data_IF_452443159567
#
_entry.id   IF_452443159567
#
_cell.length_a   1.000
_cell.length_b   1.000
_cell.length_c   1.000
_cell.angle_alpha   90.00
_cell.angle_beta   90.00
_cell.angle_gamma   90.00
#
_symmetry.space_group_name_H-M   'P 1'
#
loop_
_entity.id
_entity.type
_entity.pdbx_description
1 polymer ?
#
# COMPACT_ATOMS: atom_id res chain seq x y z
N UNK A 1 -5.99 52.65 5.63
CA UNK A 1 -4.87 51.84 5.77
C UNK A 1 -4.79 50.39 6.83
N UNK A 2 -5.13 51.05 8.26
CA UNK A 2 -5.34 49.69 8.90
C UNK A 2 -6.74 48.83 8.83
N UNK A 3 -7.61 49.12 8.58
CA UNK A 3 -8.75 48.03 8.00
C UNK A 3 -7.98 47.10 6.52
N UNK A 4 -7.52 48.05 5.91
CA UNK A 4 -6.99 47.17 4.83
C UNK A 4 -6.35 46.10 5.05
N UNK A 5 -5.25 46.54 5.87
CA UNK A 5 -4.01 45.08 6.58
C UNK A 5 -4.79 44.61 7.16
N UNK A 6 -5.72 44.79 8.06
CA UNK A 6 -6.80 43.75 8.69
C UNK A 6 -7.22 42.95 7.96
N UNK A 7 -7.82 43.43 6.96
CA UNK A 7 -8.37 42.68 5.62
C UNK A 7 -7.48 41.44 5.21
N UNK A 8 -6.66 42.45 4.35
CA UNK A 8 -5.50 41.54 4.09
C UNK A 8 -4.81 40.50 5.09
N UNK A 9 -4.32 40.66 6.25
CA UNK A 9 -4.45 39.62 7.55
C UNK A 9 -5.00 38.23 7.87
N UNK A 10 -6.32 38.47 7.57
CA UNK A 10 -7.03 38.14 7.80
C UNK A 10 -7.48 36.62 7.11
N UNK A 11 -7.44 37.25 5.59
CA UNK A 11 -6.91 36.41 4.21
C UNK A 11 -5.95 36.04 4.06
N UNK A 12 -4.78 36.01 4.34
CA UNK A 12 -3.71 35.38 4.46
C UNK A 12 -3.32 34.35 5.56
N UNK A 13 -4.09 34.82 6.52
CA UNK A 13 -4.15 33.62 7.71
C UNK A 13 -4.99 32.53 7.19
N UNK A 14 -6.20 32.64 6.66
CA UNK A 14 -7.39 31.72 6.40
C UNK A 14 -6.69 30.56 5.25
N UNK A 15 -6.08 31.33 4.06
CA UNK A 15 -5.18 31.02 2.90
C UNK A 15 -4.37 29.57 3.63
N UNK A 16 -3.54 30.78 4.61
CA UNK A 16 -2.21 29.80 5.14
C UNK A 16 -2.79 28.33 6.05
N UNK A 17 -3.77 28.92 6.73
CA UNK A 17 -4.44 27.24 7.12
C UNK A 17 -4.96 26.47 6.53
N UNK A 18 -5.95 26.79 5.64
CA UNK A 18 -6.66 25.91 4.46
C UNK A 18 -5.56 24.94 3.70
N UNK A 19 -4.04 25.91 3.52
CA UNK A 19 -3.11 24.86 2.73
C UNK A 19 -2.48 23.87 3.68
N UNK A 20 -2.06 25.00 5.03
CA UNK A 20 -1.31 23.49 6.15
C UNK A 20 -2.16 22.17 6.35
N UNK A 21 -3.72 22.38 6.49
CA UNK A 21 -4.41 21.34 6.67
C UNK A 21 -4.70 20.47 5.80
N UNK A 22 -4.52 20.83 4.14
CA UNK A 22 -4.21 19.78 3.00
C UNK A 22 -2.77 18.92 2.99
N UNK A 23 -1.84 19.74 3.08
CA UNK A 23 -0.63 19.19 3.40
C UNK A 23 -0.89 17.90 4.55
N UNK A 24 -0.87 18.64 5.76
CA UNK A 24 -1.11 17.75 6.74
C UNK A 24 -2.13 16.57 6.20
N UNK A 25 -3.39 16.76 5.74
CA UNK A 25 -3.93 15.20 5.22
C UNK A 25 -3.26 14.74 4.23
N UNK A 26 -2.63 15.05 3.39
CA UNK A 26 -1.78 14.29 2.02
C UNK A 26 -0.98 13.47 2.96
N UNK A 27 0.15 14.36 3.75
CA UNK A 27 1.11 13.55 4.81
C UNK A 27 0.75 12.95 5.49
N UNK A 28 -1.00 12.28 5.89
CA UNK A 28 -1.27 11.52 6.45
C UNK A 28 -1.65 10.37 5.73
N UNK A 29 -2.14 10.81 4.47
CA UNK A 29 -2.20 9.02 3.33
C UNK A 29 -1.08 8.86 3.09
N UNK A 30 0.01 9.81 2.70
CA UNK A 30 1.33 9.30 2.36
C UNK A 30 1.81 8.08 3.60
N UNK A 31 1.82 8.40 4.59
CA UNK A 31 2.34 7.48 5.96
C UNK A 31 1.90 6.51 5.62
N UNK A 32 0.40 6.74 5.92
CA UNK A 32 -0.27 5.70 5.96
C UNK A 32 -0.06 4.32 4.89
N UNK A 33 -0.04 4.85 3.56
CA UNK A 33 0.30 4.11 2.12
C UNK A 33 1.76 3.73 2.62
N UNK A 34 2.19 4.46 3.02
CA UNK A 34 3.99 3.50 3.23
C UNK A 34 4.26 2.53 4.25
N UNK A 35 3.02 2.73 5.09
CA UNK A 35 2.72 1.69 6.47
C UNK A 35 2.49 0.46 5.81
N UNK A 36 1.13 0.95 4.86
CA UNK A 36 0.47 -0.42 4.72
C UNK A 36 1.34 -1.32 3.50
N UNK A 37 2.24 -0.41 2.60
CA UNK A 37 3.13 -1.32 1.46
C UNK A 37 4.04 -1.88 1.90
N UNK A 38 4.88 -1.35 3.28
CA UNK A 38 5.90 -2.00 4.41
C UNK A 38 4.98 -3.11 4.65
N UNK A 39 4.12 -3.52 5.65
CA UNK A 39 3.67 -4.76 5.91
C UNK A 39 3.06 -5.80 5.21
N UNK A 40 2.74 -5.18 4.20
CA UNK A 40 2.47 -6.24 2.86
C UNK A 40 3.58 -6.96 2.42
N UNK A 41 4.53 -6.33 2.32
CA UNK A 41 6.17 -6.82 1.79
C UNK A 41 6.74 -7.92 2.47
N UNK A 42 7.13 -7.07 4.18
CA UNK A 42 6.97 -7.97 5.07
C UNK A 42 6.19 -9.34 5.77
N UNK A 43 4.84 -9.17 5.84
CA UNK A 43 4.43 -10.72 5.69
C UNK A 43 4.27 -11.74 4.05
N UNK A 44 4.79 -10.92 2.83
CA UNK A 44 5.31 -11.92 1.87
C UNK A 44 6.96 -11.91 2.13
N UNK A 45 7.39 -11.69 2.65
CA UNK A 45 8.51 -12.17 3.24
C UNK A 45 8.43 -13.30 4.28
N UNK A 46 7.62 -13.00 4.96
CA UNK A 46 7.24 -14.52 6.38
C UNK A 46 7.09 -15.70 5.42
N UNK A 47 5.84 -15.48 4.71
CA UNK A 47 5.29 -16.25 4.06
C UNK A 47 6.47 -16.99 2.97
N UNK A 48 7.35 -16.43 2.08
CA UNK A 48 8.16 -17.10 1.50
C UNK A 48 9.29 -17.85 2.64
N UNK A 49 9.58 -17.12 3.99
CA UNK A 49 10.42 -17.95 5.00
C UNK A 49 9.77 -18.99 5.49
N UNK A 50 8.40 -18.72 5.57
CA UNK A 50 7.50 -20.38 6.01
C UNK A 50 7.82 -21.44 5.30
N UNK A 51 7.52 -21.10 3.97
CA UNK A 51 7.77 -22.24 2.92
C UNK A 51 9.30 -23.06 2.69
N UNK A 52 10.36 -21.80 2.96
CA UNK A 52 11.63 -22.59 3.27
C UNK A 52 12.04 -23.39 4.21
N UNK A 53 11.24 -23.04 5.48
CA UNK A 53 11.31 -23.73 7.09
C UNK A 53 10.40 -24.74 6.54
N UNK A 54 9.31 -24.87 6.14
CA UNK A 54 8.49 -26.36 5.75
C UNK A 54 9.23 -27.34 5.53
N UNK A 55 10.35 -26.93 4.19
CA UNK A 55 11.36 -27.93 3.74
C UNK A 55 12.72 -28.68 4.51
N UNK A 56 12.77 -27.89 5.49
CA UNK A 56 13.47 -27.92 5.98
C UNK A 56 13.36 -28.75 7.36
N UNK A 57 12.17 -29.14 8.12
CA UNK A 57 11.90 -29.69 9.19
C UNK A 57 10.80 -30.86 8.26
N UNK A 58 10.69 -31.84 9.32
CA UNK A 58 10.34 -33.36 9.03
C UNK A 58 8.72 -33.32 8.81
N UNK A 59 8.19 -33.56 8.02
CA UNK A 59 6.51 -33.37 7.05
C UNK A 59 5.56 -33.57 7.98
N UNK A 60 5.64 -33.78 9.20
CA UNK A 60 4.34 -34.39 10.29
C UNK A 60 4.21 -33.52 11.33
N UNK A 61 4.60 -32.09 11.19
CA UNK A 61 3.82 -31.06 12.07
C UNK A 61 2.43 -30.41 11.39
N UNK A 62 1.34 -31.02 12.31
CA UNK A 62 -0.06 -30.59 11.40
C UNK A 62 -0.02 -29.05 12.04
N UNK A 63 0.77 -28.66 12.66
CA UNK A 63 0.49 -27.00 13.11
C UNK A 63 1.34 -26.15 11.95
N UNK A 64 1.70 -26.80 11.08
CA UNK A 64 2.74 -25.62 10.16
C UNK A 64 1.52 -24.64 9.02
N UNK A 65 0.80 -25.51 8.74
CA UNK A 65 -0.37 -25.29 7.47
C UNK A 65 -1.24 -23.63 8.39
N UNK A 66 -1.41 -24.00 9.92
CA UNK A 66 -2.23 -23.11 10.45
C UNK A 66 -1.63 -21.81 10.91
N UNK A 67 -0.23 -21.66 11.05
CA UNK A 67 0.71 -20.81 11.11
C UNK A 67 1.03 -19.70 9.39
N UNK A 68 0.59 -20.64 8.44
CA UNK A 68 0.46 -20.08 7.00
C UNK A 68 -0.36 -19.43 6.79
N UNK A 69 -1.97 -20.05 7.51
CA UNK A 69 -3.30 -19.41 7.26
C UNK A 69 -3.32 -17.97 8.03
N UNK A 70 -2.36 -18.07 9.23
CA UNK A 70 -2.57 -17.33 10.11
C UNK A 70 -1.85 -15.97 9.11
N UNK A 71 -0.43 -16.13 8.75
CA UNK A 71 0.35 -15.11 7.76
C UNK A 71 -0.43 -14.54 6.97
N UNK A 72 -1.46 -15.31 5.94
CA UNK A 72 -2.45 -14.89 5.23
C UNK A 72 -3.22 -14.23 5.58
N UNK A 73 -3.89 -14.65 6.73
CA UNK A 73 -5.12 -13.80 7.03
C UNK A 73 -4.75 -12.22 7.43
N UNK A 74 -3.57 -11.96 7.75
CA UNK A 74 -2.92 -10.54 8.02
C UNK A 74 -2.95 -9.96 6.85
N UNK A 75 -2.28 -10.73 5.74
CA UNK A 75 -2.01 -9.84 4.18
C UNK A 75 -2.99 -9.56 3.78
N UNK A 76 -3.99 -10.60 4.01
CA UNK A 76 -5.71 -10.06 3.45
C UNK A 76 -6.00 -8.94 4.61
N UNK A 77 -5.95 -8.80 5.72
CA UNK A 77 -6.25 -7.56 6.30
C UNK A 77 -5.69 -6.23 5.74
N UNK A 78 -4.24 -6.01 5.82
CA UNK A 78 -3.41 -5.11 5.42
C UNK A 78 -4.18 -5.04 3.78
N UNK A 79 -4.78 -6.00 3.03
CA UNK A 79 -4.96 -5.63 1.34
C UNK A 79 -6.13 -4.92 1.99
N UNK A 80 -7.53 -5.39 2.67
CA UNK A 80 -8.44 -4.43 2.93
C UNK A 80 -7.88 -3.19 3.21
N UNK A 81 -7.00 -2.67 4.45
CA UNK A 81 -6.68 -1.59 4.34
C UNK A 81 -6.21 -0.73 3.18
N UNK A 82 -5.17 -1.79 2.02
CA UNK A 82 -4.62 -0.87 0.89
C UNK A 82 -6.17 -0.21 0.00
N UNK A 83 -6.88 -0.67 0.04
CA UNK A 83 -8.39 -0.77 -0.82
C UNK A 83 -8.69 1.07 -0.01
N UNK A 84 -8.28 1.56 1.39
CA UNK A 84 -9.11 2.42 1.67
C UNK A 84 -8.13 3.56 2.23
N UNK A 85 -6.56 3.11 0.96
CA UNK A 85 -6.00 4.50 1.33
C UNK A 85 -5.46 5.02 0.28
N UNK A 86 -5.71 3.45 -1.24
CA UNK A 86 -5.02 3.99 -2.37
C UNK A 86 -6.10 3.96 -3.85
N UNK A 87 -5.79 5.25 -4.16
CA UNK A 87 -6.50 5.48 -5.34
C UNK A 87 -6.91 4.56 -6.41
N UNK A 88 -5.75 4.09 -6.82
CA UNK A 88 -5.85 2.90 -8.10
C UNK A 88 -6.29 2.03 -8.16
N UNK A 89 -7.55 1.54 -7.87
CA UNK A 89 -8.01 0.42 -8.26
C UNK A 89 -7.72 -0.91 -8.59
N UNK A 90 -6.98 -0.54 -9.68
CA UNK A 90 -6.17 -2.10 -10.22
C UNK A 90 -5.04 -2.31 -9.39
N UNK A 91 -4.03 -1.58 -8.82
CA UNK A 91 -2.74 -1.32 -8.23
C UNK A 91 -3.29 -2.62 -7.15
N UNK A 92 -4.06 -2.37 -6.06
CA UNK A 92 -5.15 -3.17 -5.14
C UNK A 92 -5.20 -4.25 -5.41
N UNK A 93 -6.26 -4.55 -6.45
CA UNK A 93 -6.19 -5.93 -7.33
C UNK A 93 -5.62 -6.93 -7.68
N UNK A 94 -4.46 -6.18 -8.13
CA UNK A 94 -3.03 -6.74 -8.58
C UNK A 94 -1.99 -7.59 -7.34
N UNK A 95 -1.96 -6.70 -6.15
CA UNK A 95 -1.60 -6.66 -4.90
C UNK A 95 -2.43 -8.24 -4.31
N UNK A 96 -3.86 -8.31 -4.17
CA UNK A 96 -4.48 -9.41 -3.72
C UNK A 96 -4.43 -10.15 -4.48
N UNK A 97 -4.63 -10.28 -6.47
CA UNK A 97 -4.09 -11.55 -6.89
C UNK A 97 -2.52 -11.81 -6.52
N UNK A 98 -1.88 -11.49 -6.42
CA UNK A 98 -0.48 -11.82 -5.71
C UNK A 98 -0.22 -12.66 -4.65
N UNK A 99 -1.43 -11.92 -3.80
CA UNK A 99 -1.65 -12.60 -2.46
C UNK A 99 -2.05 -13.70 -2.71
N UNK A 100 -3.17 -14.28 -3.32
CA UNK A 100 -4.12 -15.12 -3.75
C UNK A 100 -3.10 -15.94 -4.30
N UNK A 101 -2.72 -15.83 -5.11
CA UNK A 101 -1.24 -16.75 -6.02
C UNK A 101 -0.73 -17.14 -5.41
N UNK A 102 0.03 -16.44 -4.53
CA UNK A 102 0.95 -17.11 -3.70
C UNK A 102 0.64 -17.93 -2.39
N UNK A 103 -0.73 -17.92 -1.86
CA UNK A 103 -1.25 -18.49 -0.83
C UNK A 103 -1.73 -20.03 -1.16
N UNK A 104 -2.07 -19.81 -2.10
CA UNK A 104 -2.87 -21.04 -2.92
C UNK A 104 -2.12 -21.69 -3.67
N UNK A 105 -0.78 -21.62 -3.83
CA UNK A 105 0.60 -22.23 -4.59
C UNK A 105 0.87 -23.63 -3.85
N UNK A 106 0.21 -24.69 -4.21
CA UNK A 106 0.74 -26.02 -3.59
C UNK A 106 1.68 -26.44 -3.45
N UNK A 107 2.71 -25.44 -2.44
CA UNK A 107 3.99 -25.56 -2.15
C UNK A 107 4.98 -27.13 -1.80
N UNK A 108 4.28 -27.76 -1.24
CA UNK A 108 4.37 -29.07 -0.67
C UNK A 108 4.17 -29.98 -1.63
N UNK A 109 3.91 -29.41 -2.85
CA UNK A 109 4.17 -30.60 -4.34
C UNK A 109 5.16 -30.30 -4.93
N UNK A 110 5.78 -29.23 -4.59
CA UNK A 110 7.22 -28.76 -5.30
C UNK A 110 8.38 -29.45 -4.97
N UNK A 111 9.38 -29.96 -5.38
CA UNK A 111 10.74 -30.03 -5.17
C UNK A 111 11.42 -28.68 -4.90
N UNK A 112 12.46 -29.03 -3.64
CA UNK A 112 12.91 -27.95 -3.42
C UNK A 112 13.84 -26.92 -4.51
N UNK A 113 13.56 -27.90 -5.72
CA UNK A 113 14.53 -27.00 -7.00
C UNK A 113 13.59 -26.09 -7.86
N UNK A 114 12.24 -26.65 -7.63
CA UNK A 114 11.41 -26.26 -8.35
C UNK A 114 10.69 -25.09 -7.61
N UNK A 115 10.63 -25.33 -6.66
CA UNK A 115 10.34 -24.29 -5.15
C UNK A 115 11.31 -23.02 -5.57
N UNK A 116 13.02 -22.99 -5.94
CA UNK A 116 13.31 -22.20 -5.55
C UNK A 116 13.18 -21.35 -7.49
N UNK A 117 12.97 -22.13 -8.39
CA UNK A 117 12.33 -21.31 -9.71
C UNK A 117 11.40 -20.55 -9.59
N UNK A 118 10.10 -21.65 -9.04
CA UNK A 118 8.87 -20.71 -8.60
C UNK A 118 8.83 -19.47 -7.71
N UNK A 119 9.51 -19.28 -6.64
CA UNK A 119 9.93 -18.08 -5.65
C UNK A 119 10.62 -16.85 -6.43
N UNK A 120 11.29 -17.24 -6.98
CA UNK A 120 12.15 -16.01 -8.18
C UNK A 120 11.43 -16.02 -9.00
N UNK A 121 10.26 -16.57 -9.50
CA UNK A 121 9.28 -16.12 -10.37
C UNK A 121 8.32 -14.99 -9.55
N UNK A 122 7.85 -15.21 -8.55
CA UNK A 122 7.16 -14.63 -7.31
C UNK A 122 8.33 -13.32 -6.95
N UNK A 123 9.01 -13.53 -6.89
CA UNK A 123 10.07 -12.26 -6.56
C UNK A 123 10.19 -11.29 -7.50
N UNK A 124 10.23 -11.78 -9.21
CA UNK A 124 9.88 -10.74 -10.00
C UNK A 124 9.13 -9.95 -9.91
N UNK A 125 7.62 -10.61 -10.11
CA UNK A 125 6.69 -10.22 -9.83
C UNK A 125 6.12 -9.25 -9.01
N UNK A 126 6.59 -9.65 -7.55
CA UNK A 126 6.68 -8.82 -6.18
C UNK A 126 7.24 -7.64 -6.55
N UNK A 127 9.06 -7.89 -7.11
CA UNK A 127 8.99 -6.46 -7.66
C UNK A 127 8.54 -5.31 -8.27
N UNK A 128 8.33 -6.09 -9.14
CA UNK A 128 7.11 -4.91 -10.64
C UNK A 128 5.83 -4.55 -9.66
N UNK A 129 5.43 -5.11 -8.65
CA UNK A 129 4.25 -4.57 -7.75
C UNK A 129 4.58 -3.70 -6.69
N UNK A 130 5.82 -3.77 -6.40
CA UNK A 130 6.69 -2.73 -5.46
C UNK A 130 6.97 -1.35 -6.19
N UNK A 131 7.63 -1.88 -7.43
CA UNK A 131 7.65 -0.80 -7.87
C UNK A 131 6.49 0.47 -8.38
N UNK A 132 5.39 -0.17 -8.39
CA UNK A 132 3.87 0.17 -8.79
C UNK A 132 3.34 1.06 -7.16
N UNK A 133 3.90 0.56 -6.53
CA UNK A 133 3.35 0.93 -5.32
C UNK A 133 4.06 1.92 -4.26
N UNK A 134 5.83 2.15 -5.07
CA UNK A 134 6.87 3.21 -4.58
C UNK A 134 5.75 4.66 -5.52
N UNK A 135 5.60 4.20 -7.10
CA UNK A 135 5.10 5.32 -8.01
C UNK A 135 3.79 5.87 -7.31
N UNK A 136 2.65 5.13 -6.67
CA UNK A 136 1.65 5.57 -6.54
C UNK A 136 1.82 6.34 -4.74
N UNK A 137 2.96 6.16 -3.86
CA UNK A 137 3.18 6.86 -2.89
C UNK A 137 4.14 8.38 -3.72
N UNK A 138 4.83 8.16 -4.76
CA UNK A 138 5.61 9.05 -5.25
C UNK A 138 4.13 10.49 -5.86
N UNK A 139 3.49 9.64 -6.41
CA UNK A 139 2.23 10.78 -6.86
C UNK A 139 1.57 11.15 -5.83
N UNK A 140 1.03 10.35 -4.72
CA UNK A 140 0.29 11.50 -3.91
C UNK A 140 1.37 12.09 -2.80
N UNK A 141 2.43 12.24 -3.08
CA UNK A 141 3.50 13.37 -3.00
C UNK A 141 3.12 14.78 -3.65
N UNK A 142 2.91 15.02 -4.44
CA UNK A 142 2.24 15.76 -5.94
C UNK A 142 0.98 16.59 -5.32
N UNK A 143 1.58 17.59 -5.05
CA UNK A 143 0.28 19.16 -5.18
C UNK A 143 -0.39 19.48 -6.47
N UNK A 144 -1.34 19.09 -6.70
CA UNK A 144 -1.87 19.08 -8.39
C UNK A 144 -2.54 20.82 -8.07
N UNK A 145 -2.50 21.30 -9.20
CA UNK A 145 -3.62 22.86 -9.25
C UNK A 145 -4.90 22.62 -8.85
N UNK A 146 -5.93 21.19 -9.46
CA UNK A 146 -6.72 20.70 -8.76
C UNK A 146 -6.94 20.94 -7.46
N UNK A 147 -6.15 20.50 -6.23
CA UNK A 147 -6.18 20.35 -4.84
C UNK A 147 -6.15 21.96 -5.07
N UNK A 148 -6.20 23.09 -5.17
CA UNK A 148 -6.34 24.66 -5.21
C UNK A 148 -7.50 24.90 -5.48
N UNK A 149 -7.99 24.64 -6.49
CA UNK A 149 -9.12 25.29 -7.06
C UNK A 149 -10.47 25.35 -6.29
N UNK A 150 -10.57 24.16 -5.18
CA UNK A 150 -11.15 24.46 -4.27
C UNK A 150 -10.97 25.53 -3.13
N UNK A 151 -10.02 25.81 -3.41
CA UNK A 151 -9.36 27.04 -1.91
C UNK A 151 -10.39 28.86 -2.97
N UNK A 152 -10.24 28.76 -3.85
CA UNK A 152 -10.83 29.83 -5.04
C UNK A 152 -11.92 29.71 -5.10
N UNK A 153 -13.08 28.89 -4.74
CA UNK A 153 -14.51 28.73 -5.08
C UNK A 153 -14.84 28.56 -6.52
N UNK A 154 -13.38 28.01 -7.17
CA UNK A 154 -14.28 27.81 -8.48
C UNK A 154 -14.49 25.87 -8.28
N UNK A 155 -15.93 26.20 -7.79
CA UNK A 155 -16.61 24.96 -7.98
C UNK A 155 -16.62 24.78 -9.35
N UNK A 156 -15.79 23.78 -10.03
CA UNK A 156 -16.17 23.65 -11.41
C UNK A 156 -17.65 22.60 -10.92
N UNK A 157 -19.05 22.97 -10.75
CA UNK A 157 -19.74 22.17 -11.28
C UNK A 157 -19.44 21.84 -12.87
N UNK A 158 -19.29 20.28 -12.57
CA UNK A 158 -19.41 19.43 -13.66
C UNK A 158 -19.15 18.17 -14.00
N UNK A 159 -18.53 17.21 -13.15
CA UNK A 159 -19.70 15.75 -14.01
C UNK A 159 -20.19 14.93 -12.62
#
# INVERSE_FOLDING_TARGET
>A
MALITLIVGLIIGYLSNVVAMKISFKQRTIDNKIKIYDLLICKWVEMRNHIYHFENEAQDNPNKWLEFDKIYAYTQTYIGEAFLVTDEQQLVEDINSFNEKFYRTEWYNFPLENINIKMEEFKAEGIALINRMKKDIHESTKLNLADFMHIFGFSCKNR
#
